data_IF_771854007778
#
_entry.id   IF_771854007778
#
_cell.length_a   1.000
_cell.length_b   1.000
_cell.length_c   1.000
_cell.angle_alpha   90.00
_cell.angle_beta   90.00
_cell.angle_gamma   90.00
#
_symmetry.space_group_name_H-M   'P 1'
#
loop_
_entity.id
_entity.type
_entity.pdbx_description
1 polymer ?
#
# COMPACT_ATOMS: atom_id res chain seq x y z
N UNK A 1 0.01 6.18 -6.89
CA UNK A 1 -1.33 6.24 -7.33
C UNK A 1 -2.20 5.00 -6.55
N UNK A 2 -3.31 5.21 -6.48
CA UNK A 2 -4.59 3.63 -6.06
C UNK A 2 -5.69 3.89 -6.71
N UNK A 3 -5.56 2.52 -7.01
CA UNK A 3 -6.29 2.19 -8.03
C UNK A 3 -7.13 0.78 -8.19
N UNK A 4 -8.31 0.27 -8.23
CA UNK A 4 -9.43 1.37 -7.68
C UNK A 4 -9.62 1.65 -6.20
N UNK A 5 -10.24 2.65 -6.03
CA UNK A 5 -10.45 3.24 -4.70
C UNK A 5 -11.76 4.12 -4.71
N UNK A 6 -13.35 3.70 -3.92
CA UNK A 6 -13.05 2.17 -3.35
C UNK A 6 -12.67 1.30 -3.95
N UNK A 7 -12.34 0.17 -3.33
CA UNK A 7 -11.55 -1.19 -3.57
C UNK A 7 -12.80 -2.02 -3.15
N UNK A 8 -13.03 -2.97 -4.03
CA UNK A 8 -14.20 -4.49 -3.74
C UNK A 8 -12.96 -5.76 -3.34
N UNK A 9 -12.39 -6.06 -5.11
CA UNK A 9 -11.58 -7.31 -4.75
C UNK A 9 -10.07 -7.11 -5.00
N UNK A 10 -9.81 -6.41 -5.52
CA UNK A 10 -8.34 -5.95 -5.96
C UNK A 10 -8.13 -4.72 -5.41
N UNK A 11 -6.81 -4.12 -5.48
CA UNK A 11 -6.14 -2.59 -5.84
C UNK A 11 -4.84 -2.53 -5.93
N UNK A 12 -4.39 -1.80 -6.79
CA UNK A 12 -3.24 -1.36 -7.39
C UNK A 12 -3.02 -0.35 -6.84
N UNK A 13 -1.69 -0.58 -6.15
CA UNK A 13 -0.81 0.50 -5.38
C UNK A 13 0.25 0.83 -6.73
N UNK A 14 0.16 2.12 -7.42
CA UNK A 14 1.81 2.41 -8.37
C UNK A 14 2.27 3.19 -7.18
N UNK A 15 3.64 3.46 -8.09
CA UNK A 15 4.78 4.27 -7.09
C UNK A 15 5.18 5.42 -8.91
N UNK A 16 5.57 6.56 -8.31
CA UNK A 16 5.75 7.37 -9.33
C UNK A 16 7.31 7.53 -9.06
N UNK A 17 8.14 8.14 -10.21
CA UNK A 17 9.54 7.86 -9.66
C UNK A 17 10.75 7.01 -9.41
N UNK A 18 11.95 7.38 -8.82
CA UNK A 18 12.63 6.83 -8.37
C UNK A 18 12.83 6.48 -6.62
N UNK A 19 11.21 6.56 -6.00
CA UNK A 19 11.29 6.50 -4.61
C UNK A 19 11.40 5.03 -4.37
N UNK A 20 11.32 4.24 -5.09
CA UNK A 20 11.53 2.75 -4.91
C UNK A 20 12.87 2.23 -4.96
N UNK A 21 13.54 1.76 -3.61
CA UNK A 21 14.72 1.48 -3.52
C UNK A 21 14.97 -0.16 -2.55
N UNK A 22 15.60 -0.78 -2.12
CA UNK A 22 15.63 -2.10 -1.42
C UNK A 22 15.92 -1.74 -0.28
N UNK A 23 15.46 -0.68 -0.05
CA UNK A 23 15.08 -0.26 2.17
C UNK A 23 13.92 0.76 1.82
N UNK A 24 12.74 0.87 0.64
CA UNK A 24 11.42 1.18 0.55
C UNK A 24 10.67 -0.18 1.42
N UNK A 25 9.98 0.27 2.04
CA UNK A 25 9.01 -0.26 3.52
C UNK A 25 7.42 0.45 2.49
N UNK A 26 6.95 -0.29 2.82
CA UNK A 26 5.07 -0.49 1.81
C UNK A 26 4.69 -1.12 3.40
N UNK A 27 3.36 -0.71 4.30
CA UNK A 27 2.94 -0.88 5.13
C UNK A 27 1.41 -0.76 4.88
N UNK A 28 0.48 -1.49 4.96
CA UNK A 28 -0.84 -1.84 4.99
C UNK A 28 -1.49 -1.50 6.58
N UNK A 29 -1.82 -0.54 7.36
CA UNK A 29 -2.76 -0.62 7.94
C UNK A 29 -4.35 -0.17 8.42
N UNK A 30 -4.67 -0.57 9.30
CA UNK A 30 -6.04 -0.27 9.07
C UNK A 30 -6.62 1.22 10.56
N UNK A 31 -7.38 1.49 10.40
CA UNK A 31 -7.88 2.41 10.98
C UNK A 31 -7.80 2.73 12.20
N UNK A 32 -7.49 1.29 13.01
CA UNK A 32 -7.22 0.99 14.45
C UNK A 32 -5.45 1.46 14.73
N UNK A 33 -4.87 1.30 13.71
CA UNK A 33 -2.98 1.33 13.66
C UNK A 33 -2.74 0.14 13.69
N UNK A 34 -3.89 -0.95 13.54
CA UNK A 34 -2.74 -2.48 13.41
C UNK A 34 -2.13 -2.44 12.01
N UNK A 35 -0.89 -3.07 11.92
CA UNK A 35 -0.67 -3.70 10.72
C UNK A 35 -1.33 -5.02 10.05
N UNK A 36 -1.85 -4.25 9.00
CA UNK A 36 -2.45 -5.91 8.12
C UNK A 36 -0.91 -6.82 7.23
N UNK A 37 -0.28 -5.63 6.33
CA UNK A 37 0.93 -6.08 5.84
C UNK A 37 1.67 -5.54 5.62
N UNK A 38 2.79 -5.87 5.14
CA UNK A 38 4.48 -5.28 5.09
C UNK A 38 4.85 -5.64 4.16
N UNK A 39 5.62 -5.17 2.67
CA UNK A 39 6.48 -5.42 1.54
C UNK A 39 7.56 -4.77 1.68
N UNK A 40 8.65 -5.31 1.65
CA UNK A 40 9.58 -4.98 1.95
C UNK A 40 10.68 -5.13 0.81
N UNK A 41 11.31 -4.07 0.13
CA UNK A 41 12.56 -4.50 -0.96
C UNK A 41 12.32 -3.93 -2.16
N UNK A 42 12.85 -4.54 -3.30
CA UNK A 42 12.43 -4.23 -4.95
C UNK A 42 11.84 -5.32 -5.53
N UNK A 43 12.20 -6.70 -4.98
CA UNK A 43 11.61 -8.09 -5.50
C UNK A 43 10.28 -8.27 -5.36
N UNK A 44 9.31 -7.51 -4.36
CA UNK A 44 8.40 -7.79 -4.35
C UNK A 44 7.13 -6.32 -4.81
N UNK A 45 7.98 -5.24 -5.13
CA UNK A 45 7.50 -4.45 -5.87
C UNK A 45 7.94 -4.36 -7.01
N UNK A 46 7.75 -5.62 -7.88
CA UNK A 46 8.11 -5.71 -9.42
C UNK A 46 7.37 -4.39 -10.88
N UNK A 47 7.94 -3.45 -11.37
CA UNK A 47 7.15 -2.72 -11.67
C UNK A 47 6.74 -1.29 -11.24
N UNK A 48 7.01 -0.66 -10.42
CA UNK A 48 6.88 0.35 -9.90
C UNK A 48 5.37 -0.18 -9.39
N UNK A 49 4.80 -1.04 -9.25
CA UNK A 49 3.11 -1.33 -8.75
C UNK A 49 3.12 -2.72 -7.50
N UNK A 50 2.10 -2.66 -6.59
CA UNK A 50 1.45 -3.68 -5.50
C UNK A 50 0.61 -4.04 -6.36
N UNK A 51 0.28 -5.33 -6.39
CA UNK A 51 -1.27 -5.89 -6.52
C UNK A 51 -1.72 -6.57 -5.12
N UNK A 52 -2.49 -5.92 -4.64
CA UNK A 52 -2.64 -6.09 -3.13
C UNK A 52 -4.96 -7.26 -3.17
N UNK A 53 -4.82 -8.33 -2.95
CA UNK A 53 -6.02 -8.96 -3.05
C UNK A 53 -6.35 -8.49 -1.53
N UNK A 54 -8.07 -7.75 -1.56
CA UNK A 54 -8.96 -7.12 -0.59
C UNK A 54 -10.03 -8.47 -0.74
N UNK A 55 -9.82 -8.89 -0.68
CA UNK A 55 -11.83 -9.83 -0.39
C UNK A 55 -11.52 -10.24 0.68
N UNK A 56 -10.54 -10.81 1.34
CA UNK A 56 -10.02 -11.29 2.77
C UNK A 56 -10.48 -10.16 3.83
N UNK A 57 -10.41 -8.66 3.69
CA UNK A 57 -10.24 -7.56 4.36
C UNK A 57 -11.31 -6.84 4.32
N UNK A 58 -11.43 -6.79 5.64
CA UNK A 58 -13.07 -6.05 6.20
C UNK A 58 -13.10 -4.98 5.42
N UNK A 59 -14.80 -4.48 5.19
CA UNK A 59 -14.86 -2.84 4.54
C UNK A 59 -15.05 -2.21 5.31
N UNK A 60 -13.63 -0.87 4.79
CA UNK A 60 -13.85 0.36 5.84
C UNK A 60 -12.42 0.64 5.43
N UNK A 61 -11.83 1.48 6.17
CA UNK A 61 -10.77 2.72 6.38
C UNK A 61 -9.18 1.90 6.48
N UNK A 62 -8.09 2.17 5.31
CA UNK A 62 -6.94 1.75 5.34
C UNK A 62 -5.86 2.83 5.22
N UNK A 63 -4.80 2.59 5.69
CA UNK A 63 -3.46 3.10 5.19
C UNK A 63 -2.57 2.42 4.75
N UNK A 64 -2.09 3.21 3.76
CA UNK A 64 -1.01 2.73 2.94
C UNK A 64 0.21 3.51 3.37
N UNK A 65 1.44 3.13 3.97
CA UNK A 65 2.63 3.68 4.55
C UNK A 65 3.94 3.55 3.91
N UNK A 66 4.39 4.24 3.27
CA UNK A 66 5.12 4.22 2.23
C UNK A 66 6.80 4.58 2.80
N UNK A 67 7.48 3.90 3.42
CA UNK A 67 8.89 4.75 3.74
C UNK A 67 10.13 4.11 3.37
N UNK A 68 10.70 5.52 3.12
CA UNK A 68 11.91 5.07 2.39
C UNK A 68 13.24 5.39 2.54
N UNK A 69 14.26 6.29 2.24
CA UNK A 69 14.99 6.94 2.48
C UNK A 69 14.57 8.77 2.71
N UNK A 70 13.47 8.70 2.98
CA UNK A 70 13.37 9.88 2.77
C UNK A 70 12.74 10.50 4.33
N UNK A 71 13.00 11.48 4.68
CA UNK A 71 12.52 11.76 6.29
C UNK A 71 11.18 11.79 6.69
N UNK A 72 9.97 11.80 5.74
CA UNK A 72 9.04 11.35 5.90
C UNK A 72 8.23 10.69 5.16
N UNK A 73 7.41 9.45 5.86
CA UNK A 73 6.73 8.55 5.32
C UNK A 73 5.64 9.35 4.49
N UNK A 74 5.22 8.39 3.25
CA UNK A 74 4.39 9.07 2.45
C UNK A 74 3.03 8.24 2.51
N UNK A 75 2.15 8.67 2.84
CA UNK A 75 0.73 8.01 3.59
C UNK A 75 -0.39 8.45 3.14
N UNK A 76 -1.19 7.03 2.07
CA UNK A 76 -2.27 7.32 1.27
C UNK A 76 -3.66 6.54 2.20
N UNK A 77 -4.54 7.13 1.80
CA UNK A 77 -5.94 6.44 1.96
C UNK A 77 -6.72 5.66 0.99
N UNK A 78 -7.02 4.53 1.93
CA UNK A 78 -7.57 3.37 0.58
C UNK A 78 -8.57 3.40 1.40
N UNK A 79 -9.62 2.81 0.79
CA UNK A 79 -11.42 2.33 1.12
C UNK A 79 -11.40 0.58 0.46
N UNK A 80 -11.88 0.40 1.54
CA UNK A 80 -12.46 -1.51 0.93
C UNK A 80 -14.07 -1.21 0.66
N UNK A 81 -14.55 -1.95 -0.17
CA UNK A 81 -15.93 -1.82 -0.12
C UNK A 81 -16.41 -2.67 -0.63
N UNK A 82 -17.10 -3.99 -0.30
CA UNK A 82 -17.77 -5.11 -0.69
C UNK A 82 -19.73 -5.00 -0.90
#
# INVERSE_FOLDING_TARGET
TLYPNPADQEVTISFSGDEINDKTQVELIDQHGKLVKRWTGNMKIHGRSIRLSTVDLPGGVYYIIVKGDADQPAVRKLVIQH
#
